data_IF_725457061907
#
_entry.id   IF_725457061907
#
_cell.length_a   1.000
_cell.length_b   1.000
_cell.length_c   1.000
_cell.angle_alpha   90.00
_cell.angle_beta   90.00
_cell.angle_gamma   90.00
#
_symmetry.space_group_name_H-M   'P 1'
#
loop_
_entity.id
_entity.type
_entity.pdbx_description
1 polymer ?
#
# COMPACT_ATOMS: atom_id res chain seq x y z
N UNK A 1 -8.83 15.29 19.86
CA UNK A 1 -9.52 15.61 18.12
C UNK A 1 -8.96 14.03 17.44
N UNK A 2 -10.01 13.47 17.26
CA UNK A 2 -10.13 11.81 17.19
C UNK A 2 -9.75 11.82 15.50
N UNK A 3 -8.25 10.95 15.46
CA UNK A 3 -8.44 10.46 14.15
C UNK A 3 -8.96 8.89 14.45
N UNK A 4 -10.22 8.49 13.49
CA UNK A 4 -10.99 7.68 13.39
C UNK A 4 -10.11 5.94 12.82
N UNK A 5 -9.02 6.51 12.04
CA UNK A 5 -8.17 5.07 12.16
C UNK A 5 -7.34 4.63 12.89
N UNK A 6 -6.99 6.00 13.99
CA UNK A 6 -5.87 5.33 15.31
C UNK A 6 -6.78 4.51 15.83
N UNK A 7 -8.10 4.89 16.06
CA UNK A 7 -9.08 4.26 17.04
C UNK A 7 -9.67 2.88 16.35
N UNK A 8 -9.87 3.00 15.38
CA UNK A 8 -10.61 1.44 14.49
C UNK A 8 -9.42 0.88 14.20
N UNK A 9 -8.53 0.92 14.17
CA UNK A 9 -7.10 -0.03 14.35
C UNK A 9 -6.95 -1.31 15.64
N UNK A 10 -7.40 -0.78 16.63
CA UNK A 10 -8.12 -1.82 17.50
C UNK A 10 -9.19 -2.54 17.35
N UNK A 11 -9.90 -2.36 16.46
CA UNK A 11 -11.01 -3.24 16.34
C UNK A 11 -10.61 -4.53 15.51
N UNK A 12 -11.41 -5.21 15.39
CA UNK A 12 -11.24 -6.46 14.52
C UNK A 12 -11.94 -6.52 13.00
N UNK A 13 -11.46 -7.83 12.39
CA UNK A 13 -11.95 -8.10 10.87
C UNK A 13 -11.53 -6.79 10.03
N UNK A 14 -12.18 -6.74 9.24
CA UNK A 14 -12.73 -5.45 7.85
C UNK A 14 -11.84 -4.17 8.64
N UNK A 15 -12.93 -3.50 9.65
CA UNK A 15 -12.23 -2.11 9.96
C UNK A 15 -10.85 -1.96 10.04
N UNK A 16 -10.33 -3.10 11.24
CA UNK A 16 -8.88 -2.94 11.82
C UNK A 16 -8.36 -3.02 10.41
N UNK A 17 -8.63 -3.73 8.75
CA UNK A 17 -7.90 -3.92 7.62
C UNK A 17 -7.56 -2.67 7.35
N UNK A 18 -8.57 -1.86 7.28
CA UNK A 18 -8.99 -0.65 6.40
C UNK A 18 -8.03 0.24 7.06
N UNK A 19 -8.04 0.19 8.84
CA UNK A 19 -7.53 1.41 9.34
C UNK A 19 -5.66 1.42 9.33
N UNK A 20 -5.25 -0.30 9.24
CA UNK A 20 -4.24 -0.26 9.16
C UNK A 20 -3.57 0.23 7.82
N UNK A 21 -4.04 0.09 6.64
CA UNK A 21 -3.83 0.17 5.44
C UNK A 21 -3.43 2.10 5.12
N UNK A 22 -5.21 2.69 5.87
CA UNK A 22 -4.98 3.96 6.16
C UNK A 22 -3.86 4.56 6.50
N UNK A 23 -3.67 3.81 7.98
CA UNK A 23 -2.17 4.58 8.42
C UNK A 23 -0.80 4.16 8.11
N UNK A 24 -0.81 2.97 6.97
CA UNK A 24 0.59 2.76 6.07
C UNK A 24 0.58 4.02 5.04
N UNK A 25 -0.56 4.33 4.41
CA UNK A 25 -0.73 5.12 3.29
C UNK A 25 -0.40 6.69 4.07
N UNK A 26 -0.97 7.33 4.73
CA UNK A 26 -0.18 8.35 5.90
C UNK A 26 0.99 8.82 6.33
N UNK A 27 1.63 7.20 6.27
CA UNK A 27 2.95 7.09 6.74
C UNK A 27 4.28 7.36 5.55
N UNK A 28 3.01 6.93 4.40
CA UNK A 28 4.09 7.05 3.24
C UNK A 28 4.11 8.35 3.05
N UNK A 29 2.87 9.30 2.98
CA UNK A 29 2.50 10.66 2.61
C UNK A 29 3.27 11.25 3.12
N UNK A 30 3.52 10.78 4.81
CA UNK A 30 4.59 11.73 5.56
C UNK A 30 6.02 11.97 5.20
N UNK A 31 6.43 10.66 4.50
CA UNK A 31 7.74 10.37 3.92
C UNK A 31 7.89 11.17 3.14
N UNK A 32 7.24 11.00 1.99
CA UNK A 32 7.19 11.83 0.68
C UNK A 32 7.03 13.21 1.12
N UNK A 33 6.33 13.80 1.91
CA UNK A 33 6.52 15.62 2.14
C UNK A 33 7.54 15.95 3.05
N UNK A 34 8.28 14.47 4.33
CA UNK A 34 9.12 15.05 4.54
C UNK A 34 10.56 14.96 3.85
N UNK A 35 10.38 14.30 2.65
CA UNK A 35 11.90 14.72 1.91
C UNK A 35 11.33 15.49 0.79
N UNK A 36 10.66 16.11 0.53
CA UNK A 36 10.15 17.98 -0.38
C UNK A 36 10.77 18.99 1.01
N UNK A 37 10.73 18.27 2.39
CA UNK A 37 10.67 19.41 3.29
C UNK A 37 12.35 20.10 3.03
N UNK A 38 12.91 18.47 3.58
CA UNK A 38 14.47 18.03 3.76
C UNK A 38 15.17 18.30 2.18
N UNK A 39 14.89 18.10 1.16
CA UNK A 39 15.69 17.42 0.14
C UNK A 39 15.23 18.91 -0.95
N UNK A 40 14.19 19.45 -0.47
CA UNK A 40 13.77 20.56 -1.86
C UNK A 40 12.98 20.10 -2.85
N UNK A 41 12.50 20.24 -4.35
CA UNK A 41 11.85 20.00 -4.85
C UNK A 41 12.90 19.21 -5.76
N UNK A 42 12.12 17.73 -6.05
CA UNK A 42 13.41 16.81 -6.81
C UNK A 42 12.70 16.21 -8.07
N UNK A 43 13.25 17.02 -9.19
CA UNK A 43 12.78 16.68 -10.74
C UNK A 43 13.36 15.58 -11.23
N UNK A 44 14.73 14.45 -10.57
CA UNK A 44 14.91 13.55 -11.04
C UNK A 44 15.74 13.05 -9.89
N UNK A 45 16.32 11.37 -10.10
CA UNK A 45 17.40 11.08 -9.23
C UNK A 45 16.58 10.35 -8.32
N UNK A 46 17.33 9.78 -7.08
CA UNK A 46 16.67 8.75 -6.15
C UNK A 46 15.53 9.62 -5.44
N UNK A 47 15.67 10.49 -4.89
CA UNK A 47 14.89 11.74 -4.56
C UNK A 47 13.95 11.60 -5.25
N UNK A 48 13.39 12.35 -6.42
CA UNK A 48 12.32 11.68 -7.24
C UNK A 48 11.64 10.23 -7.27
N UNK A 49 12.36 9.45 -7.31
CA UNK A 49 12.11 7.79 -6.85
C UNK A 49 11.11 7.78 -5.72
N UNK A 50 11.76 8.07 -5.02
CA UNK A 50 11.21 8.14 -3.39
C UNK A 50 9.82 8.81 -3.41
N UNK A 51 9.92 10.45 -3.87
CA UNK A 51 8.68 10.69 -3.38
C UNK A 51 7.33 10.62 -4.65
N UNK A 52 7.61 10.13 -5.70
CA UNK A 52 6.81 9.35 -6.64
C UNK A 52 6.40 7.96 -6.35
N UNK A 53 7.07 6.78 -5.78
CA UNK A 53 6.84 5.58 -5.83
C UNK A 53 6.18 5.93 -4.05
N UNK A 54 6.48 6.78 -2.83
CA UNK A 54 5.15 6.48 -1.55
C UNK A 54 4.31 7.63 -1.64
N UNK A 55 4.19 8.55 -2.94
CA UNK A 55 3.21 9.07 -3.04
C UNK A 55 1.49 7.71 -4.10
N UNK A 56 2.32 7.29 -4.80
CA UNK A 56 1.89 6.21 -5.82
C UNK A 56 1.48 5.11 -5.04
N UNK A 57 2.66 4.25 -4.81
CA UNK A 57 2.68 3.06 -3.97
C UNK A 57 2.37 3.21 -2.52
N UNK A 58 3.37 3.91 -2.08
CA UNK A 58 2.60 4.19 -0.50
C UNK A 58 1.38 4.52 -0.16
N UNK A 59 0.90 5.43 -0.63
CA UNK A 59 -0.37 6.12 -0.38
C UNK A 59 -1.57 5.93 -0.91
N UNK A 60 -1.26 6.23 -2.25
CA UNK A 60 -2.54 5.73 -3.40
C UNK A 60 -2.81 4.54 -3.04
N UNK A 61 -1.88 3.46 -3.09
CA UNK A 61 -2.31 1.67 -3.13
C UNK A 61 -3.22 1.64 -1.97
N UNK A 62 -2.05 2.04 -0.73
CA UNK A 62 -2.71 1.54 0.17
C UNK A 62 -4.04 1.95 0.76
N UNK A 63 -4.39 3.38 0.45
CA UNK A 63 -6.03 3.79 -0.01
C UNK A 63 -6.59 2.80 -0.85
N UNK A 64 -6.62 2.42 -2.07
CA UNK A 64 -7.12 0.84 -2.78
C UNK A 64 -6.99 0.05 -1.94
N UNK A 65 -5.92 -0.52 -1.53
CA UNK A 65 -6.22 -1.43 -0.43
C UNK A 65 -7.23 -1.44 0.76
N UNK A 66 -7.02 -0.28 1.28
CA UNK A 66 -8.21 -0.09 2.49
C UNK A 66 -9.92 -0.15 2.09
N UNK A 67 -9.79 0.10 1.00
CA UNK A 67 -11.48 0.93 0.50
C UNK A 67 -11.24 -0.06 -0.45
N UNK A 68 -10.85 -0.97 -1.21
CA UNK A 68 -11.63 -2.17 -1.87
C UNK A 68 -12.54 -2.98 -0.92
N UNK A 69 -12.11 -3.84 -0.17
CA UNK A 69 -13.31 -4.44 0.29
C UNK A 69 -14.27 -3.86 0.61
N UNK A 70 -14.56 -3.21 0.72
CA UNK A 70 -15.61 -2.13 1.10
C UNK A 70 -17.12 -1.55 -0.46
N UNK A 71 -15.34 -1.30 -1.12
CA UNK A 71 -16.14 -0.84 -2.21
C UNK A 71 -16.47 -1.81 -3.50
N UNK A 72 -15.54 -2.91 -3.70
CA UNK A 72 -16.17 -3.80 -4.24
C UNK A 72 -16.85 -4.82 -4.42
N UNK A 73 -17.74 -5.56 -3.28
CA UNK A 73 -18.80 -5.62 -2.92
C UNK A 73 -20.14 -5.31 -3.54
N UNK A 74 -19.78 -3.63 -3.42
CA UNK A 74 -21.47 -2.80 -3.75
C UNK A 74 -20.95 -2.49 -5.30
N UNK A 75 -19.78 -2.89 -5.87
CA UNK A 75 -19.80 -2.39 -7.70
C UNK A 75 -20.36 -3.69 -7.81
N UNK A 76 -19.87 -5.04 -7.58
CA UNK A 76 -19.92 -6.31 -8.06
C UNK A 76 -21.53 -6.99 -7.78
N UNK A 77 -21.86 -6.57 -6.71
CA UNK A 77 -23.50 -6.89 -6.04
C UNK A 77 -23.34 -8.18 -5.80
N UNK A 78 -22.04 -8.88 -5.03
CA UNK A 78 -21.30 -10.03 -4.55
C UNK A 78 -20.69 -9.39 -2.92
N UNK A 79 -20.61 -10.19 -2.19
CA UNK A 79 -19.73 -9.89 -0.52
C UNK A 79 -18.74 -10.40 -1.14
N UNK A 80 -17.60 -9.78 -1.12
CA UNK A 80 -16.26 -10.16 -0.53
C UNK A 80 -16.52 -10.51 0.76
N UNK A 81 -15.90 -11.75 1.27
CA UNK A 81 -15.84 -12.40 2.57
C UNK A 81 -14.62 -11.68 2.99
N UNK A 82 -14.38 -11.00 4.21
CA UNK A 82 -13.06 -10.56 4.86
C UNK A 82 -12.44 -11.63 5.09
N UNK A 83 -11.23 -11.78 4.74
CA UNK A 83 -9.93 -13.23 5.07
C UNK A 83 -8.49 -12.35 5.49
N UNK A 84 -8.25 -12.83 6.43
CA UNK A 84 -6.74 -12.19 6.96
C UNK A 84 -5.60 -12.52 5.94
N UNK A 85 -5.66 -13.35 4.75
CA UNK A 85 -5.01 -13.58 3.56
C UNK A 85 -5.04 -12.01 2.64
N UNK A 86 -5.79 -11.44 3.12
CA UNK A 86 -5.71 -9.83 2.01
C UNK A 86 -4.84 -9.38 3.24
N UNK A 87 -4.32 -9.19 4.12
CA UNK A 87 -2.62 -8.43 4.79
C UNK A 87 -1.54 -9.19 3.93
N UNK A 88 -1.59 -10.18 2.82
CA UNK A 88 -0.33 -10.99 2.56
C UNK A 88 -0.20 -10.04 1.36
N UNK A 89 -1.11 -9.51 0.78
CA UNK A 89 -0.96 -8.12 -0.21
C UNK A 89 -0.42 -7.22 0.11
N UNK A 90 -1.30 -6.89 1.52
CA UNK A 90 -0.59 -5.81 2.58
C UNK A 90 1.22 -5.64 2.51
N UNK A 91 1.29 -6.68 3.04
CA UNK A 91 2.70 -6.92 3.61
C UNK A 91 3.50 -6.61 2.31
N UNK A 92 3.11 -7.93 1.05
CA UNK A 92 3.86 -7.92 0.18
C UNK A 92 4.43 -6.23 -0.67
N UNK A 93 3.20 -5.41 -0.79
CA UNK A 93 3.57 -4.55 -1.11
C UNK A 93 4.37 -3.39 -0.33
N UNK A 94 4.09 -3.35 1.38
CA UNK A 94 4.87 -2.53 2.17
C UNK A 94 6.42 -3.01 1.78
N UNK A 95 6.66 -4.34 1.92
CA UNK A 95 7.78 -4.78 2.08
C UNK A 95 8.48 -4.74 0.94
N UNK A 96 8.07 -4.81 -0.92
CA UNK A 96 8.62 -4.85 -1.70
C UNK A 96 8.73 -2.67 -2.02
N UNK A 97 7.89 -2.02 -1.46
CA UNK A 97 8.56 -0.49 -1.50
C UNK A 97 9.65 -0.14 -0.75
N UNK A 98 9.51 -0.39 0.31
CA UNK A 98 10.23 -0.29 1.27
C UNK A 98 11.91 -0.97 1.11
N UNK A 99 11.98 -2.40 0.28
CA UNK A 99 13.12 -2.81 -0.40
C UNK A 99 13.40 -2.02 -1.89
N UNK A 100 13.06 -1.51 -2.61
CA UNK A 100 12.95 -0.77 -3.50
C UNK A 100 13.51 1.13 -3.46
N UNK A 101 12.51 1.60 -2.05
CA UNK A 101 13.24 2.38 -1.64
C UNK A 101 14.56 2.27 -0.87
N UNK A 102 15.09 1.38 -0.20
CA UNK A 102 16.35 1.38 0.45
C UNK A 102 17.37 1.18 -0.68
N UNK A 103 16.95 0.38 -1.49
CA UNK A 103 17.90 0.13 -2.62
C UNK A 103 18.39 0.91 -4.02
N UNK A 104 17.38 1.71 -3.94
CA UNK A 104 17.13 3.17 -4.99
C UNK A 104 18.37 4.21 -4.21
N UNK A 105 18.03 4.51 -2.59
CA UNK A 105 19.13 5.12 -1.66
C UNK A 105 20.39 4.78 -1.53
N UNK A 106 20.30 3.38 -1.64
CA UNK A 106 22.26 2.89 -1.48
C UNK A 106 22.55 2.05 -2.69
N UNK A 107 21.91 2.59 -3.81
CA UNK A 107 22.62 2.27 -5.37
C UNK A 107 22.73 0.68 -5.00
N UNK A 108 21.58 0.29 -4.86
CA UNK A 108 21.55 -1.44 -4.83
C UNK A 108 20.82 -1.66 -6.19
N UNK A 109 21.52 -1.93 -7.14
CA UNK A 109 20.62 -2.23 -8.55
C UNK A 109 19.71 -3.42 -8.52
N UNK A 110 19.97 -4.64 -7.91
CA UNK A 110 18.99 -6.09 -7.48
C UNK A 110 17.72 -5.56 -6.56
N UNK A 111 18.11 -5.02 -5.19
CA UNK A 111 16.86 -4.06 -4.20
C UNK A 111 16.03 -3.08 -4.89
N UNK A 112 16.58 -2.63 -5.81
CA UNK A 112 15.55 -1.50 -6.64
C UNK A 112 14.89 -2.53 -7.52
N UNK A 113 15.65 -3.13 -8.39
CA UNK A 113 14.59 -4.16 -9.59
C UNK A 113 14.10 -4.94 -8.81
N UNK A 114 14.20 -5.46 -7.86
CA UNK A 114 13.21 -6.78 -6.84
C UNK A 114 12.23 -5.93 -6.72
N UNK A 115 12.41 -4.83 -5.97
CA UNK A 115 11.63 -4.07 -5.02
C UNK A 115 10.33 -3.57 -6.08
N UNK A 116 10.65 -3.31 -7.55
CA UNK A 116 9.62 -2.73 -8.26
C UNK A 116 8.61 -3.79 -8.99
N UNK A 117 9.29 -5.17 -9.24
CA UNK A 117 8.93 -6.50 -9.83
C UNK A 117 8.13 -6.86 -8.33
N UNK A 118 8.68 -6.61 -7.14
CA UNK A 118 7.93 -7.29 -6.09
C UNK A 118 6.09 -5.87 -5.99
N UNK A 119 6.34 -5.06 -6.50
CA UNK A 119 5.39 -4.13 -6.03
C UNK A 119 4.55 -4.48 -7.15
N UNK A 120 4.76 -4.95 -8.56
CA UNK A 120 3.86 -5.41 -9.43
C UNK A 120 3.14 -6.80 -9.01
N UNK A 121 3.93 -7.79 -8.69
CA UNK A 121 3.52 -8.81 -8.49
C UNK A 121 2.01 -8.70 -6.88
N UNK A 122 2.55 -7.67 -5.53
CA UNK A 122 1.66 -7.72 -4.92
C UNK A 122 0.22 -6.76 -5.36
N UNK A 123 0.63 -5.95 -6.09
CA UNK A 123 -0.76 -5.56 -6.84
C UNK A 123 -2.02 -6.32 -7.62
N UNK A 124 -1.02 -7.31 -8.38
CA UNK A 124 -1.66 -8.72 -9.22
C UNK A 124 -1.93 -9.02 -8.64
N UNK A 125 -1.40 -9.76 -7.29
CA UNK A 125 -1.80 -10.34 -6.21
C UNK A 125 -3.11 -10.36 -5.51
N UNK A 126 -3.02 -9.23 -5.21
CA UNK A 126 -4.56 -8.18 -4.41
C UNK A 126 -5.77 -8.65 -5.56
N UNK A 127 -5.67 -8.20 -6.76
CA UNK A 127 -6.31 -8.20 -7.92
C UNK A 127 -6.96 -9.62 -7.74
N UNK A 128 -5.70 -10.49 -7.99
CA UNK A 128 -6.19 -11.70 -8.50
C UNK A 128 -6.77 -13.06 -6.83
N UNK A 129 -6.48 -12.45 -5.81
CA UNK A 129 -6.80 -13.12 -4.83
C UNK A 129 -8.40 -12.50 -4.50
N UNK A 130 -8.59 -10.85 -4.54
CA UNK A 130 -10.07 -10.35 -4.48
C UNK A 130 -10.68 -10.83 -5.40
N UNK A 131 -10.46 -11.24 -6.62
CA UNK A 131 -11.29 -12.53 -7.63
C UNK A 131 -11.56 -13.50 -6.70
N UNK A 132 -10.81 -14.48 -6.70
CA UNK A 132 -10.65 -15.83 -6.36
C UNK A 132 -11.79 -15.33 -5.01
N UNK A 133 -11.45 -14.82 -4.06
CA UNK A 133 -12.57 -14.72 -3.11
C UNK A 133 -14.09 -14.37 -3.58
N UNK A 134 -14.46 -13.45 -4.35
CA UNK A 134 -15.60 -13.18 -4.79
C UNK A 134 -16.20 -14.47 -5.69
N UNK A 135 -15.48 -15.13 -6.31
CA UNK A 135 -16.36 -16.39 -7.45
C UNK A 135 -16.05 -17.47 -6.55
N UNK A 136 -15.19 -17.79 -5.60
CA UNK A 136 -15.07 -19.55 -4.37
C UNK A 136 -15.84 -18.94 -3.60
N UNK A 137 -17.40 -18.74 -3.98
CA UNK A 137 -18.72 -19.42 -3.00
C UNK A 137 -18.69 -20.36 -3.20
#
# INVERSE_FOLDING_TARGET
>A
RHDVATRTVRSVGLPRYSAVNLLLGMAWLAVAGGSWVVLGPQVDGPGYDLVVHAVTLGFAMSMVLAHAPIILPAVLVRPLPYRPVLYAATLALQLSLILRVAGDIRGIGWAWQGGGAGNVLALLGFVALSAVLVVRR
#
